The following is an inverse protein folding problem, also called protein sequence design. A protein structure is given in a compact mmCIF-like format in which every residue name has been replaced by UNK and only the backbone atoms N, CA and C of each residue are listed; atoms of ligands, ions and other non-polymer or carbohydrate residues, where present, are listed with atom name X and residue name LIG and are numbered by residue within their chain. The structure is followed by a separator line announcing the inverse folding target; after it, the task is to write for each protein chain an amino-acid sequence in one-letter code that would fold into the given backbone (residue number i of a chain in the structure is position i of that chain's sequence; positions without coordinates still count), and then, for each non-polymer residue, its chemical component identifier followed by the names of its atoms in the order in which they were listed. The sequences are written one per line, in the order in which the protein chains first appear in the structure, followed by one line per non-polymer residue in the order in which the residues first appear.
data_IF_792840783284
#
_entry.id   IF_792840783284
#
_cell.length_a   1.000
_cell.length_b   1.000
_cell.length_c   1.000
_cell.angle_alpha   90.00
_cell.angle_beta   90.00
_cell.angle_gamma   90.00
#
_symmetry.space_group_name_H-M   'P 1'
#
loop_
_entity.id
_entity.type
_entity.pdbx_description
1 polymer ?
#
# COMPACT_ATOMS: atom_id res chain seq x y z
N UNK A 1 -38.25 -19.81 -50.58
CA UNK A 1 -38.83 -18.53 -51.01
C UNK A 1 -37.11 -17.82 -50.70
N UNK A 2 -36.45 -17.19 -51.90
CA UNK A 2 -35.42 -16.80 -52.13
C UNK A 2 -35.41 -15.58 -51.68
N UNK A 3 -33.85 -14.80 -51.88
CA UNK A 3 -33.35 -14.22 -51.00
C UNK A 3 -33.55 -12.35 -51.26
N UNK A 4 -33.03 -11.45 -51.13
CA UNK A 4 -32.67 -10.02 -51.32
C UNK A 4 -31.49 -10.01 -51.17
N UNK A 5 -30.87 -9.50 -52.27
CA UNK A 5 -29.52 -8.97 -52.47
C UNK A 5 -29.23 -7.00 -52.57
N UNK A 6 -29.14 -6.43 -51.75
CA UNK A 6 -28.96 -4.99 -52.37
C UNK A 6 -27.27 -4.94 -52.19
N UNK A 7 -26.56 -4.27 -53.27
CA UNK A 7 -25.27 -4.04 -53.54
C UNK A 7 -25.55 -2.47 -53.27
N UNK A 8 -24.71 -2.23 -52.76
CA UNK A 8 -24.20 0.02 -52.95
C UNK A 8 -23.00 -0.35 -52.80
N UNK A 9 -22.28 -0.10 -53.48
CA UNK A 9 -21.50 1.04 -54.45
C UNK A 9 -20.46 1.80 -53.27
N UNK A 10 -19.38 1.75 -54.01
CA UNK A 10 -17.72 2.73 -53.89
C UNK A 10 -18.05 3.74 -54.20
N UNK A 11 -17.49 4.88 -53.28
CA UNK A 11 -16.92 5.91 -53.30
C UNK A 11 -16.09 5.96 -52.86
N UNK A 12 -15.05 6.54 -53.36
CA UNK A 12 -13.55 7.00 -53.23
C UNK A 12 -13.43 8.62 -52.81
N UNK A 13 -13.26 9.20 -51.72
CA UNK A 13 -12.78 10.66 -52.16
C UNK A 13 -11.22 10.51 -50.85
N UNK A 14 -10.48 11.36 -52.20
CA UNK A 14 -9.45 11.53 -51.75
C UNK A 14 -9.18 12.84 -51.10
N UNK A 15 -8.71 12.77 -50.28
CA UNK A 15 -8.05 13.97 -49.91
C UNK A 15 -6.86 14.03 -48.50
N UNK A 16 -6.19 15.27 -49.70
CA UNK A 16 -5.29 15.87 -48.98
C UNK A 16 -4.58 15.31 -47.74
N UNK A 17 -3.34 15.39 -47.77
CA UNK A 17 -2.22 15.39 -46.33
C UNK A 17 -1.83 16.49 -46.14
N UNK A 18 -2.28 17.07 -44.79
CA UNK A 18 -1.27 17.87 -44.21
C UNK A 18 -0.26 17.61 -43.36
N UNK A 19 0.84 17.30 -43.43
CA UNK A 19 1.85 16.73 -42.37
C UNK A 19 2.41 18.46 -41.69
N UNK A 20 1.39 18.21 -40.34
CA UNK A 20 2.19 19.64 -39.31
C UNK A 20 2.85 18.70 -38.19
N UNK A 21 4.39 19.20 -38.57
CA UNK A 21 5.31 18.32 -37.74
C UNK A 21 5.35 19.66 -36.36
N UNK A 22 4.64 19.14 -35.61
CA UNK A 22 4.75 20.01 -34.55
C UNK A 22 6.29 18.96 -33.32
N UNK A 23 7.05 19.55 -33.71
CA UNK A 23 8.23 18.88 -32.88
C UNK A 23 7.76 19.74 -31.49
N UNK A 24 7.50 18.98 -30.40
CA UNK A 24 7.57 19.18 -29.11
C UNK A 24 8.73 18.46 -28.42
N UNK A 25 9.42 18.83 -28.12
CA UNK A 25 10.49 18.72 -27.36
C UNK A 25 10.29 17.76 -26.19
N UNK A 26 9.98 16.55 -25.89
CA UNK A 26 10.10 16.58 -24.63
C UNK A 26 11.56 16.40 -23.73
N UNK A 27 11.96 17.46 -23.18
CA UNK A 27 12.64 17.61 -22.29
C UNK A 27 12.72 16.73 -21.16
N UNK A 28 13.39 15.23 -22.12
CA UNK A 28 13.65 14.23 -20.45
C UNK A 28 14.46 15.29 -19.26
N UNK A 29 13.61 15.62 -18.41
CA UNK A 29 14.83 16.12 -17.18
C UNK A 29 14.94 14.78 -16.45
N UNK A 30 16.36 14.51 -17.55
CA UNK A 30 16.98 13.62 -16.47
C UNK A 30 17.51 14.07 -15.19
N UNK A 31 16.70 13.52 -13.90
CA UNK A 31 17.06 13.89 -12.52
C UNK A 31 18.60 13.28 -12.05
N UNK A 32 19.58 13.84 -12.73
CA UNK A 32 21.01 13.57 -12.24
C UNK A 32 20.78 13.60 -10.58
N UNK A 33 21.02 12.59 -10.10
CA UNK A 33 21.71 12.31 -8.68
C UNK A 33 22.96 12.43 -8.32
N UNK A 34 23.10 14.20 -8.15
CA UNK A 34 24.22 14.19 -7.95
C UNK A 34 24.97 13.53 -6.60
N UNK A 35 26.42 13.17 -7.15
CA UNK A 35 27.04 12.26 -6.44
C UNK A 35 27.37 13.20 -4.99
N UNK A 36 26.86 14.26 -4.35
CA UNK A 36 26.85 14.99 -3.10
C UNK A 36 26.53 14.00 -1.73
N UNK A 37 25.00 12.67 -2.56
CA UNK A 37 24.70 12.14 -1.27
C UNK A 37 25.46 11.13 -0.78
N UNK A 38 26.56 10.67 -1.76
CA UNK A 38 27.23 9.45 -0.89
C UNK A 38 28.29 9.51 0.17
N UNK A 39 27.95 10.39 1.55
CA UNK A 39 28.70 10.27 2.24
C UNK A 39 27.81 10.97 3.56
N UNK A 40 26.66 10.82 3.71
CA UNK A 40 26.21 11.88 4.95
C UNK A 40 25.69 10.34 5.22
N UNK A 41 25.72 10.29 6.75
CA UNK A 41 25.53 9.86 7.63
C UNK A 41 24.19 9.32 7.77
N UNK A 42 23.00 8.60 7.96
CA UNK A 42 21.45 8.49 8.64
C UNK A 42 21.28 9.75 8.97
N UNK A 43 22.00 10.04 10.12
CA UNK A 43 21.25 11.21 10.97
C UNK A 43 21.62 12.05 10.67
N UNK A 44 22.48 12.72 9.13
CA UNK A 44 22.75 14.33 8.63
C UNK A 44 21.87 13.96 8.10
N UNK A 45 21.53 13.00 7.03
CA UNK A 45 20.34 12.63 6.01
C UNK A 45 18.95 13.02 7.00
N UNK A 46 18.57 12.58 7.99
CA UNK A 46 17.25 12.80 9.08
C UNK A 46 17.66 14.81 8.80
N UNK A 47 18.39 15.15 8.73
CA UNK A 47 18.52 16.93 9.78
C UNK A 47 17.83 17.58 8.40
N UNK A 48 18.43 16.98 7.05
CA UNK A 48 18.37 17.88 5.54
C UNK A 48 17.56 17.25 5.23
N UNK A 49 16.18 16.09 5.63
CA UNK A 49 15.02 16.30 4.89
C UNK A 49 13.68 16.75 5.22
N UNK A 50 14.26 17.72 6.63
CA UNK A 50 12.97 17.70 7.51
C UNK A 50 13.05 19.75 7.29
N UNK A 51 13.70 20.06 6.19
CA UNK A 51 13.99 21.50 5.80
C UNK A 51 13.79 22.19 4.25
N UNK A 52 13.43 21.18 3.45
CA UNK A 52 13.63 21.65 2.29
C UNK A 52 12.84 20.68 1.06
N UNK A 53 12.48 19.34 1.74
CA UNK A 53 12.16 18.76 0.73
C UNK A 53 10.48 17.98 1.02
N UNK A 54 9.88 17.72 0.37
CA UNK A 54 8.60 17.02 0.54
C UNK A 54 8.78 15.61 0.75
N UNK A 55 9.07 14.69 1.86
CA UNK A 55 9.62 13.37 2.13
C UNK A 55 8.48 12.45 1.36
N UNK A 56 7.25 12.96 1.09
CA UNK A 56 6.41 12.49 0.76
C UNK A 56 6.74 12.08 -1.39
N UNK A 57 7.67 12.92 -1.58
CA UNK A 57 7.52 12.83 -2.99
C UNK A 57 8.79 12.15 -3.71
N UNK A 58 9.63 11.75 -2.45
CA UNK A 58 11.41 11.08 -2.99
C UNK A 58 11.04 9.81 -2.29
N UNK A 59 10.45 9.26 -1.17
CA UNK A 59 10.76 8.34 -0.92
C UNK A 59 9.58 7.11 -1.88
N UNK A 60 10.40 5.67 -1.66
CA UNK A 60 9.71 4.86 -1.88
C UNK A 60 7.98 4.61 -1.48
N UNK A 61 7.15 4.47 -2.49
CA UNK A 61 6.00 4.30 -2.71
C UNK A 61 5.33 2.79 -2.99
N UNK A 62 4.33 2.23 -2.44
CA UNK A 62 3.67 1.06 -2.09
C UNK A 62 2.03 1.39 -1.65
N UNK A 63 1.40 0.69 -2.58
CA UNK A 63 0.28 0.52 -2.62
C UNK A 63 -0.39 -0.44 -1.91
N UNK A 64 -1.52 0.02 -0.96
CA UNK A 64 -2.31 -0.65 -0.24
C UNK A 64 -3.63 -1.08 -1.06
N UNK A 65 -4.60 -2.09 -1.31
CA UNK A 65 -5.83 -2.64 -1.65
C UNK A 65 -6.14 -3.61 -1.05
N UNK A 66 -7.92 -3.44 -1.09
CA UNK A 66 -9.10 -4.26 -0.64
C UNK A 66 -9.97 -4.90 -1.63
N UNK A 67 -11.16 -5.63 -1.54
CA UNK A 67 -11.64 -6.27 -2.23
C UNK A 67 -12.88 -4.81 -2.54
N UNK A 68 -12.96 -3.44 -1.72
CA UNK A 68 -13.49 -2.49 -2.06
C UNK A 68 -12.83 -1.61 -3.11
N UNK A 69 -11.50 -1.91 -3.40
CA UNK A 69 -10.92 -0.99 -4.45
C UNK A 69 -10.83 -1.10 -5.62
N UNK A 70 -10.80 0.08 -6.86
CA UNK A 70 -11.34 1.18 -6.02
C UNK A 70 -12.46 1.54 -6.11
N UNK A 71 -12.45 2.23 -4.99
CA UNK A 71 -13.85 2.12 -4.27
C UNK A 71 -15.06 3.01 -4.83
N UNK A 72 -14.63 4.03 -5.88
CA UNK A 72 -15.97 4.43 -6.81
C UNK A 72 -16.01 3.36 -7.74
N UNK A 73 -15.12 2.59 -8.74
CA UNK A 73 -15.29 1.94 -9.86
C UNK A 73 -16.61 0.59 -9.06
N UNK A 74 -15.68 0.25 -8.09
CA UNK A 74 -16.91 -0.85 -7.61
C UNK A 74 -18.27 -1.01 -7.80
N UNK A 75 -18.56 0.71 -7.21
CA UNK A 75 -20.38 0.73 -7.27
C UNK A 75 -20.62 1.19 -8.72
N UNK A 76 -19.89 1.05 -9.72
CA UNK A 76 -20.28 1.36 -10.98
C UNK A 76 -20.11 -0.19 -11.77
N UNK A 77 -19.64 -0.86 -11.24
CA UNK A 77 -19.32 -2.37 -11.50
C UNK A 77 -18.07 -2.07 -11.72
N UNK A 78 -17.09 -1.43 -12.25
CA UNK A 78 -15.59 -1.18 -12.75
C UNK A 78 -14.78 -1.64 -11.45
N UNK A 79 -13.66 -2.80 -11.97
CA UNK A 79 -12.74 -3.24 -11.20
C UNK A 79 -11.30 -2.50 -11.86
N UNK A 80 -9.97 -2.82 -10.87
CA UNK A 80 -8.83 -2.34 -11.10
C UNK A 80 -8.29 -3.56 -12.05
N UNK A 81 -7.84 -3.20 -13.19
CA UNK A 81 -7.30 -3.94 -14.68
C UNK A 81 -5.97 -3.92 -14.42
N UNK A 82 -5.78 -5.17 -15.30
CA UNK A 82 -3.90 -4.87 -15.08
C UNK A 82 -3.43 -3.59 -15.76
N UNK A 83 -4.02 -2.73 -16.63
CA UNK A 83 -3.69 -1.74 -17.08
C UNK A 83 -3.65 -0.62 -15.75
N UNK A 84 -4.53 -0.54 -15.21
CA UNK A 84 -4.14 0.11 -13.73
C UNK A 84 -3.09 -0.11 -12.94
N UNK A 85 -2.76 -1.52 -12.75
CA UNK A 85 -1.69 -1.91 -12.00
C UNK A 85 0.04 -1.38 -12.76
N UNK A 86 -0.62 -1.35 -13.99
CA UNK A 86 0.52 -0.81 -15.13
C UNK A 86 0.90 0.46 -15.17
N UNK A 87 -0.35 1.12 -14.46
CA UNK A 87 -0.43 2.82 -15.01
C UNK A 87 0.49 3.07 -13.01
N UNK A 88 -0.09 2.04 -12.77
CA UNK A 88 0.97 2.27 -10.95
C UNK A 88 2.15 1.97 -11.31
N UNK A 89 2.30 1.38 -11.41
CA UNK A 89 4.15 0.96 -11.69
C UNK A 89 4.67 2.14 -12.33
N UNK A 90 4.51 1.99 -13.34
CA UNK A 90 4.80 3.28 -14.31
C UNK A 90 5.13 4.71 -13.56
N UNK A 91 3.78 4.97 -12.78
CA UNK A 91 4.00 6.06 -11.63
C UNK A 91 4.83 5.98 -10.58
N UNK A 92 5.67 4.98 -10.16
CA UNK A 92 6.99 4.56 -9.62
C UNK A 92 6.13 4.18 -8.32
N UNK A 93 5.09 3.01 -8.35
CA UNK A 93 4.83 2.44 -7.16
C UNK A 93 5.70 1.07 -7.37
N UNK A 94 6.60 1.00 -5.95
CA UNK A 94 7.31 -0.45 -5.62
C UNK A 94 6.70 -1.79 -5.63
N UNK A 95 5.53 -1.42 -4.71
CA UNK A 95 5.15 -2.53 -4.21
C UNK A 95 3.52 -2.48 -3.81
N UNK A 96 2.67 -3.48 -3.82
CA UNK A 96 1.26 -3.66 -3.76
C UNK A 96 1.13 -5.24 -2.58
N UNK A 97 0.73 -4.48 -1.82
CA UNK A 97 0.10 -5.23 -0.49
C UNK A 97 -1.71 -5.40 -0.73
N UNK A 98 -1.86 -6.63 -0.91
CA UNK A 98 -3.42 -6.74 -1.06
C UNK A 98 -3.99 -7.41 0.36
N UNK A 99 -5.75 -6.79 0.50
CA UNK A 99 -5.97 -7.43 1.48
C UNK A 99 -6.41 -8.81 0.95
N UNK A 100 -6.04 -9.86 2.38
CA UNK A 100 -6.09 -11.30 2.26
C UNK A 100 -7.34 -11.98 2.40
N UNK A 101 -8.08 -10.91 3.77
CA UNK A 101 -9.02 -11.34 4.32
C UNK A 101 -9.31 -10.20 5.41
N UNK A 102 -10.58 -10.30 6.56
CA UNK A 102 -10.64 -10.23 7.45
C UNK A 102 -12.00 -10.73 8.06
N UNK A 103 -11.68 -11.33 9.54
CA UNK A 103 -12.51 -12.04 10.41
C UNK A 103 -12.37 -13.31 9.51
N UNK A 104 -13.74 -13.63 9.70
CA UNK A 104 -13.88 -15.02 8.87
C UNK A 104 -14.23 -14.81 7.51
N UNK A 105 -14.12 -13.58 6.76
CA UNK A 105 -14.01 -14.00 5.10
C UNK A 105 -13.02 -13.66 4.67
N UNK A 106 -12.94 -14.41 3.71
CA UNK A 106 -11.69 -14.00 2.60
C UNK A 106 -11.83 -12.64 1.64
N UNK A 107 -10.92 -11.89 0.84
CA UNK A 107 -11.46 -11.18 0.37
C UNK A 107 -11.52 -11.49 -1.55
N UNK A 108 -12.46 -11.34 -2.36
CA UNK A 108 -12.80 -11.66 -3.04
C UNK A 108 -11.47 -11.50 -4.38
N UNK A 109 -11.01 -10.53 -4.16
CA UNK A 109 -9.69 -9.75 -5.38
C UNK A 109 -8.19 -9.90 -4.78
N UNK A 110 -7.86 -10.29 -3.45
CA UNK A 110 -6.87 -10.63 -3.30
C UNK A 110 -5.71 -11.44 -4.68
N UNK A 111 -6.21 -12.51 -5.03
CA UNK A 111 -5.86 -13.17 -5.62
C UNK A 111 -5.46 -12.57 -6.77
N UNK A 112 -6.79 -11.69 -7.31
CA UNK A 112 -6.19 -11.01 -8.85
C UNK A 112 -4.73 -9.50 -8.65
N UNK A 113 -5.06 -9.07 -7.47
CA UNK A 113 -4.52 -8.32 -7.58
C UNK A 113 -3.02 -8.49 -7.12
N UNK A 114 -2.38 -9.69 -6.31
CA UNK A 114 -1.13 -10.50 -6.62
C UNK A 114 -0.82 -11.15 -7.96
N UNK A 115 -0.92 -11.56 -8.17
CA UNK A 115 -1.37 -11.92 -9.65
C UNK A 115 -0.65 -10.71 -10.89
N UNK A 116 -1.55 -9.83 -10.88
CA UNK A 116 -1.51 -8.69 -11.60
C UNK A 116 -0.11 -7.99 -11.02
N UNK A 117 0.04 -7.30 -9.90
CA UNK A 117 1.07 -7.06 -8.99
C UNK A 117 2.89 -7.83 -9.41
N UNK A 118 2.47 -9.11 -9.50
CA UNK A 118 3.64 -9.96 -10.00
C UNK A 118 3.98 -9.61 -11.31
N UNK A 119 2.86 -9.74 -12.28
CA UNK A 119 3.54 -9.50 -13.63
C UNK A 119 3.75 -7.85 -14.10
N UNK A 120 3.34 -7.17 -13.09
CA UNK A 120 4.32 -5.72 -13.13
C UNK A 120 5.57 -5.79 -12.33
N UNK A 121 6.57 -6.87 -11.72
CA UNK A 121 7.73 -6.99 -10.93
C UNK A 121 7.13 -6.16 -10.04
N UNK A 122 6.27 -6.24 -9.15
CA UNK A 122 6.29 -5.23 -7.98
C UNK A 122 6.50 -6.07 -6.81
N UNK A 123 7.37 -5.68 -5.44
CA UNK A 123 7.15 -5.91 -4.02
C UNK A 123 5.87 -6.74 -4.28
N UNK A 124 5.44 -7.73 -3.74
CA UNK A 124 4.32 -8.35 -3.07
C UNK A 124 4.38 -8.41 -1.85
N UNK A 125 2.76 -8.14 -1.43
CA UNK A 125 2.30 -7.71 0.49
C UNK A 125 0.99 -8.18 0.44
N UNK A 126 0.55 -8.71 1.27
CA UNK A 126 -0.61 -9.11 1.68
C UNK A 126 -0.76 -8.86 3.52
N UNK A 127 -2.19 -8.33 3.74
CA UNK A 127 -2.98 -8.08 4.78
C UNK A 127 -3.80 -9.00 5.17
N UNK A 128 -4.14 -9.28 6.45
CA UNK A 128 -5.12 -9.59 7.22
C UNK A 128 -5.73 -8.55 8.48
N UNK A 129 -6.90 -8.44 8.01
CA UNK A 129 -7.50 -7.60 8.89
C UNK A 129 -8.34 -8.43 10.53
N UNK A 130 -7.40 -8.41 11.40
CA UNK A 130 -8.18 -9.04 12.59
C UNK A 130 -8.78 -8.28 13.39
N UNK A 131 -10.23 -9.02 13.92
CA UNK A 131 -11.08 -9.14 14.12
C UNK A 131 -10.90 -9.37 15.52
N UNK A 132 -11.45 -8.26 16.00
CA UNK A 132 -11.80 -8.50 17.55
C UNK A 132 -12.85 -9.63 17.72
N UNK A 133 -12.93 -10.70 18.76
CA UNK A 133 -13.97 -11.07 19.02
C UNK A 133 -13.92 -12.59 18.24
N UNK A 134 -13.01 -12.45 17.21
CA UNK A 134 -12.09 -14.14 16.66
C UNK A 134 -11.04 -14.54 16.90
N UNK A 135 -10.88 -15.80 17.18
CA UNK A 135 -9.55 -16.54 17.72
C UNK A 135 -8.50 -15.30 16.79
N UNK A 136 -7.52 -14.86 16.87
CA UNK A 136 -6.49 -14.71 16.64
C UNK A 136 -5.41 -15.57 15.94
N UNK A 137 -5.64 -16.47 16.85
CA UNK A 137 -4.60 -17.84 16.22
C UNK A 137 -5.79 -18.51 14.86
N UNK A 138 -6.82 -18.60 14.81
CA UNK A 138 -7.41 -19.29 14.20
C UNK A 138 -7.28 -18.07 12.44
N UNK A 139 -7.50 -16.85 12.77
CA UNK A 139 -7.27 -15.83 11.48
C UNK A 139 -6.08 -16.05 11.41
N UNK A 140 -4.72 -16.03 11.76
CA UNK A 140 -3.65 -16.47 11.46
C UNK A 140 -3.66 -17.10 10.45
N UNK A 141 -4.01 -18.90 11.08
CA UNK A 141 -3.95 -20.17 10.20
C UNK A 141 -4.95 -19.70 8.73
N UNK A 142 -5.93 -19.02 9.02
CA UNK A 142 -6.75 -18.65 7.49
C UNK A 142 -6.00 -17.79 6.89
N UNK A 143 -5.40 -16.68 7.32
CA UNK A 143 -4.35 -15.87 6.28
C UNK A 143 -3.06 -17.12 6.02
N UNK A 144 -2.26 -17.39 6.45
CA UNK A 144 -1.57 -18.29 5.79
C UNK A 144 -2.02 -19.27 4.72
N UNK A 145 -2.99 -19.79 5.09
CA UNK A 145 -3.44 -20.92 4.48
C UNK A 145 -4.20 -20.73 3.01
N UNK A 146 -4.41 -19.16 2.90
CA UNK A 146 -5.66 -18.91 1.97
C UNK A 146 -4.09 -18.26 1.15
N UNK A 147 -2.91 -17.36 1.44
CA UNK A 147 -1.80 -17.09 0.77
C UNK A 147 -1.17 -18.38 -0.59
N UNK A 148 -1.07 -19.58 0.83
CA UNK A 148 -0.13 -20.95 -0.20
C UNK A 148 -1.30 -21.30 -0.85
N UNK A 149 -2.85 -21.02 -0.74
CA UNK A 149 -3.51 -21.48 -1.86
C UNK A 149 -3.33 -20.81 -3.04
N UNK A 150 -3.19 -19.55 -2.63
CA UNK A 150 -3.08 -17.72 -4.06
C UNK A 150 -1.91 -18.74 -4.75
N UNK A 151 -0.82 -19.11 -3.95
CA UNK A 151 0.44 -19.48 -4.86
C UNK A 151 -0.07 -20.20 -5.49
N UNK A 152 -0.01 -21.37 -4.96
CA UNK A 152 -0.10 -22.68 -5.84
C UNK A 152 -1.05 -22.74 -6.91
N UNK A 153 -2.14 -22.38 -6.42
CA UNK A 153 -3.70 -22.02 -7.52
C UNK A 153 -2.84 -21.46 -9.17
N UNK A 154 -2.66 -19.80 -8.65
CA UNK A 154 -2.24 -19.17 -9.61
C UNK A 154 -0.70 -19.51 -10.06
N UNK A 155 0.39 -20.35 -9.51
CA UNK A 155 1.49 -20.65 -9.98
C UNK A 155 2.33 -19.13 -10.16
N UNK A 156 2.27 -18.61 -8.88
CA UNK A 156 2.76 -17.03 -8.73
C UNK A 156 4.11 -17.43 -8.26
N UNK A 157 5.41 -17.00 -9.06
CA UNK A 157 6.85 -16.97 -9.34
C UNK A 157 7.72 -16.72 -8.06
N UNK A 158 7.16 -15.56 -7.93
CA UNK A 158 7.32 -14.37 -6.63
C UNK A 158 8.04 -15.46 -5.71
N UNK A 159 9.16 -15.43 -5.21
CA UNK A 159 10.40 -15.96 -3.79
C UNK A 159 9.70 -15.83 -3.23
N UNK A 160 8.62 -15.24 -2.11
CA UNK A 160 8.45 -14.20 -1.37
C UNK A 160 7.37 -13.29 -1.35
N UNK A 161 6.84 -13.20 -0.11
CA UNK A 161 6.00 -12.22 0.37
C UNK A 161 5.87 -11.89 1.53
N UNK A 162 5.39 -10.47 1.57
CA UNK A 162 5.64 -9.36 2.68
C UNK A 162 4.06 -9.90 3.30
N UNK A 163 4.33 -10.56 4.85
CA UNK A 163 2.78 -10.70 5.75
C UNK A 163 2.49 -9.63 6.35
N UNK A 164 1.27 -9.27 6.55
CA UNK A 164 0.67 -8.13 7.33
C UNK A 164 -0.14 -7.98 8.10
N UNK A 165 -0.46 -8.34 9.65
CA UNK A 165 -1.15 -8.34 10.61
C UNK A 165 -2.46 -7.12 10.68
N UNK A 166 -3.16 -6.73 10.33
CA UNK A 166 -4.07 -5.09 10.67
C UNK A 166 -5.34 -5.66 11.31
N UNK A 167 -4.85 -4.84 12.60
CA UNK A 167 -5.66 -5.41 13.72
C UNK A 167 -6.26 -4.04 13.90
N UNK A 168 -7.87 -4.29 14.15
CA UNK A 168 -9.22 -3.65 14.85
C UNK A 168 -8.67 -2.99 15.90
N UNK A 169 -9.40 -1.22 16.05
CA UNK A 169 -9.03 -0.87 16.90
C UNK A 169 -9.38 -1.28 18.40
N UNK A 170 -10.08 -2.10 18.72
CA UNK A 170 -10.68 -3.09 19.54
C UNK A 170 -9.72 -4.02 20.00
N UNK A 171 -8.15 -4.28 19.36
CA UNK A 171 -7.62 -5.60 19.98
C UNK A 171 -6.69 -5.48 20.76
N UNK A 172 -6.29 -6.28 21.85
CA UNK A 172 -5.84 -5.88 22.88
C UNK A 172 -4.18 -6.26 22.41
N UNK A 173 -3.28 -5.87 23.60
CA UNK A 173 -1.83 -6.50 23.30
C UNK A 173 -1.57 -7.78 23.39
N UNK A 174 -2.59 -8.79 24.14
CA UNK A 174 -2.65 -10.13 23.73
C UNK A 174 -3.29 -10.84 22.43
N UNK A 175 -4.28 -10.00 21.71
CA UNK A 175 -4.54 -10.42 20.85
C UNK A 175 -3.78 -10.32 19.65
N UNK A 176 -3.18 -9.68 19.22
CA UNK A 176 -1.85 -8.98 18.90
C UNK A 176 -0.56 -10.33 18.65
N UNK A 177 0.07 -10.39 19.97
CA UNK A 177 0.88 -11.49 20.11
C UNK A 177 0.73 -12.84 19.54
N UNK A 178 -0.55 -13.24 20.04
CA UNK A 178 -1.09 -14.35 19.75
C UNK A 178 -0.87 -14.81 17.86
N UNK A 179 -1.34 -13.64 17.24
CA UNK A 179 -1.98 -13.50 15.96
C UNK A 179 -0.12 -13.87 15.79
N UNK A 180 0.18 -12.83 16.23
CA UNK A 180 2.36 -12.35 15.65
C UNK A 180 2.95 -13.98 15.51
N UNK A 181 2.53 -14.56 17.08
CA UNK A 181 3.11 -16.11 17.03
C UNK A 181 2.59 -17.05 16.48
N UNK A 182 1.81 -16.38 16.06
CA UNK A 182 0.83 -18.49 15.12
C UNK A 182 1.63 -17.80 13.52
N UNK A 183 1.79 -16.40 13.09
CA UNK A 183 2.26 -16.32 11.51
C UNK A 183 3.78 -17.26 11.91
N UNK A 184 4.54 -16.56 12.78
CA UNK A 184 5.52 -16.95 12.70
C UNK A 184 6.16 -18.48 13.18
N UNK A 185 5.16 -19.12 13.90
CA UNK A 185 5.19 -20.49 14.14
C UNK A 185 5.34 -20.69 12.39
N UNK A 186 4.14 -20.27 11.75
CA UNK A 186 3.85 -21.24 10.51
C UNK A 186 4.53 -21.06 9.19
N UNK A 187 5.46 -20.10 9.46
CA UNK A 187 6.08 -19.13 8.38
C UNK A 187 7.51 -19.31 8.60
N UNK A 188 7.95 -19.58 9.91
CA UNK A 188 9.54 -18.93 10.21
C UNK A 188 9.42 -17.21 10.34
N UNK A 189 8.37 -16.83 9.76
CA UNK A 189 8.48 -14.90 9.61
C UNK A 189 7.87 -14.49 10.48
N UNK A 190 8.48 -13.27 10.63
CA UNK A 190 7.55 -12.11 12.02
C UNK A 190 6.58 -11.15 10.68
N UNK A 191 5.28 -10.97 11.46
CA UNK A 191 4.58 -10.20 10.05
C UNK A 191 4.89 -8.52 10.49
N UNK A 192 4.63 -7.78 9.57
CA UNK A 192 4.75 -6.35 9.91
C UNK A 192 3.54 -6.39 10.70
N UNK A 193 3.25 -5.12 11.39
CA UNK A 193 2.17 -4.62 12.29
C UNK A 193 1.63 -3.65 11.84
N UNK A 194 0.34 -3.48 11.28
CA UNK A 194 -0.76 -2.20 10.79
C UNK A 194 -1.73 -1.99 12.06
N UNK A 195 -1.63 -0.76 12.37
CA UNK A 195 -2.42 -0.10 13.09
C UNK A 195 -2.76 1.22 13.42
N UNK A 196 -4.32 1.38 13.23
CA UNK A 196 -5.26 2.26 13.04
C UNK A 196 -4.61 3.24 14.29
N UNK A 197 -4.79 4.92 13.81
CA UNK A 197 -4.18 5.49 14.67
C UNK A 197 -5.42 5.92 15.33
N UNK A 198 -5.91 4.84 16.38
CA UNK A 198 -7.65 5.07 17.37
C UNK A 198 -7.04 5.45 18.97
N UNK A 199 -7.49 6.15 19.76
CA UNK A 199 -6.94 6.36 20.88
C UNK A 199 -7.35 4.97 22.11
N UNK A 200 -8.54 4.10 21.44
CA UNK A 200 -8.15 2.81 22.21
C UNK A 200 -6.75 1.98 22.41
N UNK A 201 -6.42 2.40 21.05
CA UNK A 201 -5.22 1.14 20.44
C UNK A 201 -4.12 1.89 21.30
N UNK A 202 -3.79 3.63 21.03
CA UNK A 202 -2.71 4.06 22.36
C UNK A 202 -2.55 3.70 23.27
N UNK A 203 -4.50 3.73 24.25
CA UNK A 203 -4.14 3.62 25.19
C UNK A 203 -3.87 2.12 25.87
N UNK A 204 -4.60 1.25 25.46
CA UNK A 204 -4.53 -0.46 25.32
C UNK A 204 -2.58 -0.57 25.04
N UNK A 205 -1.77 -0.42 24.19
CA UNK A 205 -0.87 -0.55 23.81
C UNK A 205 0.35 0.16 24.87
N UNK A 206 0.19 1.64 24.92
CA UNK A 206 0.47 2.39 25.94
C UNK A 206 0.67 1.71 27.43
N UNK A 207 -0.33 1.31 27.83
CA UNK A 207 -0.52 0.31 29.07
C UNK A 207 -0.02 -1.39 29.07
N UNK A 208 0.54 -1.41 28.14
CA UNK A 208 1.02 -2.57 27.83
C UNK A 208 2.56 -3.31 28.67
N UNK A 209 2.60 -4.36 29.11
CA UNK A 209 3.36 -5.06 30.17
C UNK A 209 4.84 -4.51 29.32
N UNK A 210 5.92 -4.30 29.80
CA UNK A 210 7.42 -4.21 29.62
C UNK A 210 7.28 -5.77 28.25
N UNK A 211 7.32 -6.32 28.26
CA UNK A 211 7.39 -8.19 27.48
C UNK A 211 6.32 -7.80 26.80
N UNK A 212 5.61 -7.38 27.01
CA UNK A 212 4.36 -7.14 25.69
C UNK A 212 4.82 -6.59 24.29
N UNK A 213 5.43 -5.18 24.77
CA UNK A 213 5.81 -3.99 24.37
C UNK A 213 7.45 -4.37 23.65
N UNK A 214 8.23 -5.42 24.01
CA UNK A 214 8.93 -6.18 23.71
C UNK A 214 8.86 -7.08 22.72
N UNK A 215 7.52 -7.79 22.88
CA UNK A 215 7.24 -8.62 21.25
C UNK A 215 6.76 -8.45 20.35
N UNK A 216 6.20 -7.13 20.66
CA UNK A 216 5.74 -6.69 19.34
C UNK A 216 6.39 -5.85 18.74
N UNK A 217 7.45 -4.74 19.26
CA UNK A 217 8.76 -4.04 18.70
C UNK A 217 9.13 -5.01 18.10
N UNK A 218 9.25 -6.21 18.35
CA UNK A 218 10.09 -7.39 17.04
C UNK A 218 9.79 -7.13 15.44
N UNK A 219 8.45 -6.70 15.55
CA UNK A 219 7.52 -6.67 14.32
C UNK A 219 7.69 -5.24 13.76
N UNK A 220 8.14 -5.08 12.06
CA UNK A 220 8.44 -3.76 11.53
C UNK A 220 6.83 -2.83 11.75
N UNK A 221 6.45 -2.13 12.08
CA UNK A 221 5.55 -0.63 11.97
C UNK A 221 5.50 -0.44 11.07
N UNK A 222 4.05 -1.10 10.20
CA UNK A 222 3.51 0.15 9.26
C UNK A 222 2.57 1.56 9.91
N UNK A 223 2.89 2.43 10.14
CA UNK A 223 1.88 3.09 10.51
C UNK A 223 0.76 3.88 9.94
N UNK A 224 -0.37 4.49 10.41
CA UNK A 224 -1.19 4.63 10.12
C UNK A 224 -1.34 6.55 10.64
N UNK A 225 -1.03 6.98 9.84
CA UNK A 225 -1.38 8.56 10.06
C UNK A 225 -1.53 9.69 8.70
N UNK A 226 -3.16 9.80 8.85
CA UNK A 226 -3.60 11.07 7.94
C UNK A 226 -4.39 11.91 8.94
N UNK A 227 -3.70 13.45 8.76
CA UNK A 227 -4.27 14.51 9.17
C UNK A 227 -4.97 15.08 8.41
N UNK A 228 -6.54 15.64 8.66
CA UNK A 228 -7.08 16.14 7.95
C UNK A 228 -7.01 17.84 9.31
N UNK A 229 -5.97 17.65 10.10
CA UNK A 229 -6.16 18.82 10.68
C UNK A 229 -4.89 19.75 9.67
N UNK A 230 -4.72 20.90 9.86
CA UNK A 230 -4.37 22.28 8.90
C UNK A 230 -3.14 22.28 9.77
N UNK A 231 -3.08 21.85 11.36
CA UNK A 231 -1.86 22.29 12.33
C UNK A 231 -0.71 21.26 11.71
N UNK A 232 -0.64 20.38 11.21
CA UNK A 232 0.35 19.51 10.65
C UNK A 232 1.38 19.06 12.21
N UNK A 233 0.55 18.67 13.32
CA UNK A 233 1.32 18.86 14.43
C UNK A 233 1.28 17.62 15.08
N UNK A 234 0.41 16.33 14.07
CA UNK A 234 0.62 15.41 14.53
C UNK A 234 1.76 14.15 13.71
N UNK A 235 2.79 14.04 13.96
CA UNK A 235 4.18 13.12 13.20
C UNK A 235 4.04 11.99 13.48
N UNK A 236 4.72 11.30 12.85
CA UNK A 236 4.76 9.70 12.58
C UNK A 236 5.94 9.49 13.89
N UNK A 237 6.93 10.33 14.38
CA UNK A 237 7.36 10.12 15.59
C UNK A 237 6.44 10.50 16.53
N UNK A 238 5.73 11.59 16.85
CA UNK A 238 5.25 11.57 18.20
C UNK A 238 4.13 10.59 18.52
N UNK A 239 3.74 10.02 17.34
CA UNK A 239 2.72 8.90 17.44
C UNK A 239 3.21 7.90 17.91
N UNK A 240 4.63 7.04 17.36
CA UNK A 240 5.67 6.30 18.24
C UNK A 240 5.60 6.46 19.54
N UNK A 241 6.01 7.58 20.06
CA UNK A 241 6.67 7.81 21.36
C UNK A 241 5.02 7.57 21.88
N UNK A 242 3.82 8.11 21.78
CA UNK A 242 2.69 7.98 22.08
C UNK A 242 2.21 5.96 22.30
N UNK A 243 2.61 5.65 21.76
CA UNK A 243 2.72 3.85 21.70
C UNK A 243 3.51 3.59 22.69
N UNK A 244 4.72 4.02 23.09
CA UNK A 244 5.82 3.85 23.45
C UNK A 244 6.81 2.04 23.64
N UNK A 245 6.37 1.52 22.05
CA UNK A 245 7.07 0.28 21.42
C UNK A 245 7.70 0.47 20.71
N UNK A 246 7.73 1.24 19.17
CA UNK A 246 8.71 1.43 18.20
C UNK A 246 9.71 3.02 18.42
N UNK A 247 10.86 2.30 18.18
CA UNK A 247 12.02 3.81 17.99
C UNK A 247 11.66 4.52 16.88
N UNK A 248 10.85 3.35 15.22
CA UNK A 248 11.22 3.97 14.06
C UNK A 248 10.19 3.07 13.39
N UNK A 249 9.07 3.77 12.60
CA UNK A 249 8.30 3.17 11.62
C UNK A 249 8.62 2.08 10.22
N UNK A 250 8.83 1.63 9.45
CA UNK A 250 8.75 0.52 8.41
C UNK A 250 8.11 1.89 7.11
N UNK A 251 6.77 1.29 7.21
CA UNK A 251 5.88 2.13 6.33
C UNK A 251 4.69 3.35 7.08
N UNK A 252 4.41 4.10 6.52
CA UNK A 252 3.76 5.15 6.69
C UNK A 252 2.73 4.80 6.13
N UNK A 253 1.32 4.96 5.90
CA UNK A 253 0.07 5.36 5.46
C UNK A 253 -0.06 6.77 6.00
N UNK A 254 -0.22 7.17 4.70
CA UNK A 254 -0.51 8.98 4.47
C UNK A 254 -1.79 9.38 3.94
N UNK A 255 -1.94 8.62 2.89
CA UNK A 255 -3.07 8.28 2.40
C UNK A 255 -4.05 7.32 2.55
N UNK A 256 -5.43 7.74 2.85
CA UNK A 256 -6.86 6.80 3.27
C UNK A 256 -7.74 7.03 2.71
N UNK A 257 -8.49 6.47 2.05
CA UNK A 257 -9.84 6.47 1.12
C UNK A 257 -10.56 5.52 1.72
N UNK A 258 -11.81 7.00 2.08
CA UNK A 258 -12.98 5.80 2.11
C UNK A 258 -14.72 6.71 1.51
N UNK A 259 -15.45 5.55 1.93
CA UNK A 259 -16.63 6.28 1.02
C UNK A 259 -17.21 6.82 1.94
N UNK A 260 -17.61 8.37 1.37
CA UNK A 260 -18.54 9.50 1.52
C UNK A 260 -19.97 8.71 1.56
N UNK A 261 -20.64 8.68 2.20
CA UNK A 261 -22.00 7.94 2.11
C UNK A 261 -22.84 9.17 1.89
N UNK A 262 -22.76 10.60 2.41
CA UNK A 262 -23.47 11.70 2.21
C UNK A 262 -22.93 11.99 0.71
N UNK A 263 -21.92 12.32 -0.05
CA UNK A 263 -22.08 12.55 -1.07
C UNK A 263 -21.46 11.08 -2.50
N UNK A 264 -22.11 10.15 -1.77
CA UNK A 264 -22.16 9.00 -2.54
C UNK A 264 -20.99 8.83 -3.77
N UNK A 265 -19.78 9.50 -3.31
CA UNK A 265 -18.52 9.10 -3.89
C UNK A 265 -17.24 8.47 -2.65
N UNK A 266 -15.94 8.22 -3.20
CA UNK A 266 -14.94 8.55 -2.85
C UNK A 266 -14.11 9.48 -1.77
N UNK A 267 -13.66 9.64 -0.92
CA UNK A 267 -13.44 11.11 -0.03
C UNK A 267 -11.73 10.22 0.47
N UNK A 268 -10.93 11.07 0.51
CA UNK A 268 -9.64 11.00 1.27
C UNK A 268 -9.36 11.81 2.23
N UNK A 269 -8.52 11.11 2.93
CA UNK A 269 -7.78 11.55 4.20
C UNK A 269 -6.24 11.89 3.68
N UNK A 270 -5.97 12.80 3.68
CA UNK A 270 -4.11 13.15 3.18
C UNK A 270 -3.53 13.80 4.39
N UNK A 271 -2.47 12.97 4.47
CA UNK A 271 -1.76 13.84 5.47
C UNK A 271 -0.83 15.27 4.90
N UNK A 272 -1.26 16.41 5.53
CA UNK A 272 -0.39 17.69 4.42
C UNK A 272 0.82 17.93 5.61
N UNK A 273 1.94 18.19 5.02
CA UNK A 273 2.92 17.96 5.59
C UNK A 273 3.37 19.49 5.14
N UNK A 274 3.46 21.05 6.30
CA UNK A 274 3.03 22.35 6.36
C UNK A 274 2.68 22.89 5.26
N UNK A 275 3.37 22.91 3.84
CA UNK A 275 2.56 23.59 3.18
C UNK A 275 2.43 22.73 1.87
N UNK A 276 2.89 21.92 1.88
CA UNK A 276 2.67 20.78 1.03
C UNK A 276 1.34 19.67 1.16
N UNK A 277 0.44 19.88 0.26
CA UNK A 277 -0.31 18.88 0.28
C UNK A 277 -0.42 17.66 -0.79
N UNK A 278 -0.43 16.29 -0.20
CA UNK A 278 -0.35 15.27 -0.81
C UNK A 278 -1.76 14.87 -2.10
N UNK A 279 -1.24 14.83 -3.47
CA UNK A 279 -1.90 14.96 -4.17
C UNK A 279 -3.06 13.61 -3.43
N UNK A 280 -4.51 14.14 -4.32
CA UNK A 280 -5.44 12.70 -3.94
C UNK A 280 -5.15 11.68 -4.72
N UNK A 281 -5.03 11.34 -5.78
CA UNK A 281 -3.88 10.56 -6.20
C UNK A 281 -2.87 10.26 -6.94
N UNK A 282 -2.67 8.92 -7.76
CA UNK A 282 -1.03 8.61 -7.29
C UNK A 282 -0.72 8.54 -8.80
N UNK A 283 0.31 9.56 -9.56
CA UNK A 283 0.46 10.18 -11.16
C UNK A 283 -0.83 10.44 -11.20
N UNK A 284 -1.05 9.68 -12.76
CA UNK A 284 -2.55 10.00 -13.56
C UNK A 284 -4.00 9.03 -13.41
N UNK A 285 -2.97 8.68 -12.19
CA UNK A 285 -4.50 7.55 -11.75
C UNK A 285 -5.79 8.33 -11.58
N UNK A 286 -6.91 7.57 -12.01
CA UNK A 286 -8.24 8.22 -12.30
C UNK A 286 -9.36 8.06 -10.77
N UNK A 287 -8.49 7.34 -9.99
CA UNK A 287 -8.92 6.88 -8.71
C UNK A 287 -8.14 7.48 -7.55
N UNK A 288 -8.39 7.41 -6.14
CA UNK A 288 -7.69 8.04 -5.28
C UNK A 288 -7.59 6.74 -4.73
N UNK A 289 -6.48 6.44 -4.19
CA UNK A 289 -5.91 5.65 -3.58
C UNK A 289 -5.08 5.50 -2.51
N UNK A 290 -4.86 4.34 -1.40
CA UNK A 290 -4.64 4.12 -0.34
C UNK A 290 -3.07 3.88 -0.18
N UNK A 291 -2.47 5.11 0.44
CA UNK A 291 -0.75 5.43 0.09
C UNK A 291 0.22 5.43 0.63
N UNK A 292 1.26 4.89 0.38
CA UNK A 292 2.03 4.62 1.71
C UNK A 292 3.42 5.02 1.29
N UNK A 293 4.58 5.42 1.90
CA UNK A 293 6.12 5.27 2.23
C UNK A 293 6.84 4.57 2.91
N UNK A 294 8.21 4.34 2.29
CA UNK A 294 8.84 3.21 2.86
C UNK A 294 9.87 3.84 3.81
N UNK A 295 10.07 4.07 4.47
CA UNK A 295 11.34 4.57 5.72
C UNK A 295 12.56 4.85 5.33
N UNK A 296 13.34 5.05 4.45
CA UNK A 296 14.51 4.56 3.37
C UNK A 296 14.37 4.77 2.04
N UNK A 297 15.67 4.26 1.66
CA UNK A 297 16.06 4.46 -0.21
C UNK A 297 14.97 3.38 -0.73
N UNK A 298 15.46 3.28 -2.24
CA UNK A 298 14.63 2.43 -2.81
C UNK A 298 15.44 1.32 -2.50
N UNK A 299 16.70 0.97 -2.21
CA UNK A 299 17.86 -0.16 -2.45
C UNK A 299 17.36 -0.95 -0.67
N UNK A 300 17.48 0.24 0.60
CA UNK A 300 17.01 -0.23 1.61
C UNK A 300 15.21 -1.03 1.94
N UNK A 301 14.68 -0.40 0.71
CA UNK A 301 13.47 -1.37 0.71
C UNK A 301 13.39 -2.53 0.27
N UNK A 302 14.12 -2.61 -0.88
CA UNK A 302 14.36 -3.97 -1.42
C UNK A 302 15.13 -4.89 -0.29
N UNK A 303 16.24 -4.61 0.05
CA UNK A 303 16.61 -5.54 1.30
C UNK A 303 15.88 -5.79 2.61
N UNK A 304 14.57 -4.68 3.19
CA UNK A 304 13.93 -5.06 3.97
C UNK A 304 12.53 -6.24 3.66
N UNK A 305 12.29 -5.63 2.21
CA UNK A 305 11.23 -7.06 1.52
C UNK A 305 11.87 -8.46 1.64
N UNK A 306 13.16 -8.47 0.87
CA UNK A 306 13.96 -9.83 1.12
C UNK A 306 14.18 -10.26 2.70
N UNK A 307 14.43 -9.46 3.72
CA UNK A 307 14.22 -10.22 5.09
C UNK A 307 13.78 -10.34 5.55
N UNK A 308 12.54 -9.62 5.46
CA UNK A 308 11.02 -9.39 6.21
C UNK A 308 10.13 -10.16 5.56
N UNK A 309 10.03 -10.47 4.19
CA UNK A 309 9.00 -12.05 3.50
C UNK A 309 9.24 -13.14 3.88
N UNK A 310 8.07 -13.54 3.49
CA UNK A 310 8.11 -14.97 3.68
C UNK A 310 7.87 -15.72 2.53
N UNK A 311 8.94 -16.83 2.87
CA UNK A 311 10.02 -17.36 1.50
C UNK A 311 9.12 -18.67 1.98
N UNK A 312 8.08 -18.12 0.77
CA UNK A 312 6.61 -19.27 0.24
C UNK A 312 6.79 -20.06 -0.90
#
# INVERSE_FOLDING_TARGET
MEPFVSRFTTNAFFGFLFFVLCLSGCTNTRVEVTEASRGLSPATQKKNLTTRYNPLSIAPHIINVSEYDPKERQRSGAYYTPNDLTALRRNGALGLIARCGKGKNYDKKCASFLAAAERQRMLLGSYYFVVKGVDPVWQADRFVNRIQSIKSSLKLRSPEILLVGDFDSRSSATDIIRFINRIEIRTGQRPMIYLENSDHLRKVLSSATSQQKRRIAQCPYWIALYSSKRSGMETPERLMREYGIWNQWSLWQYSGVYWDKRRSKSAIHNYNYGRYRSSSYFGNMSCPLERNIFNGTVEQLYGFWDKGSWKW
#
